data_IF_809054297344
#
_entry.id   IF_809054297344
#
_cell.length_a   1.000
_cell.length_b   1.000
_cell.length_c   1.000
_cell.angle_alpha   90.00
_cell.angle_beta   90.00
_cell.angle_gamma   90.00
#
_symmetry.space_group_name_H-M   'P 1'
#
loop_
_entity.id
_entity.type
_entity.pdbx_description
1 polymer ?
#
# COMPACT_ATOMS: atom_id res chain seq x y z
N UNK A 1 3.08 22.66 1.71
CA UNK A 1 4.73 21.59 2.41
C UNK A 1 3.69 20.19 2.42
N UNK A 2 3.87 19.61 0.69
CA UNK A 2 2.35 18.37 0.48
C UNK A 2 3.47 17.69 -0.62
N UNK A 3 4.37 17.26 -1.39
CA UNK A 3 4.76 16.52 -1.96
C UNK A 3 6.12 16.06 -1.92
N UNK A 4 6.72 16.70 -1.11
CA UNK A 4 8.45 16.04 -0.82
C UNK A 4 8.14 14.54 0.02
N UNK A 5 7.54 14.44 0.77
CA UNK A 5 6.82 13.18 2.22
C UNK A 5 6.07 12.25 1.29
N UNK A 6 5.39 12.64 0.28
CA UNK A 6 4.67 12.05 -0.71
C UNK A 6 5.33 10.48 -1.38
N UNK A 7 6.06 11.73 -2.18
CA UNK A 7 7.06 11.26 -3.31
C UNK A 7 8.74 10.25 -2.16
N UNK A 8 8.76 10.86 -1.09
CA UNK A 8 9.65 9.73 -0.26
C UNK A 8 9.02 8.65 0.42
N UNK A 9 7.61 8.63 0.47
CA UNK A 9 6.72 7.45 1.02
C UNK A 9 6.81 6.44 0.07
N UNK A 10 6.37 6.94 -1.04
CA UNK A 10 5.75 5.94 -2.24
C UNK A 10 7.42 5.80 -2.69
N UNK A 11 8.53 6.02 -2.72
CA UNK A 11 9.43 5.52 -2.72
C UNK A 11 10.45 4.65 -1.88
N UNK A 12 10.17 4.48 -0.28
CA UNK A 12 10.55 3.76 0.15
C UNK A 12 9.11 2.31 0.11
N UNK A 13 8.32 2.42 -0.03
CA UNK A 13 7.27 1.37 -0.64
C UNK A 13 8.04 0.30 -1.59
N UNK A 14 8.39 1.65 -2.57
CA UNK A 14 8.69 0.69 -3.81
C UNK A 14 10.18 -0.14 -3.27
N UNK A 15 10.91 0.51 -3.08
CA UNK A 15 12.05 0.33 -2.16
C UNK A 15 11.76 -1.47 -1.20
N UNK A 16 10.79 -1.19 -0.38
CA UNK A 16 10.46 -2.40 0.34
C UNK A 16 9.99 -3.45 -0.41
N UNK A 17 8.77 -3.17 -1.50
CA UNK A 17 8.15 -4.80 -2.27
C UNK A 17 9.29 -5.24 -3.40
N UNK A 18 10.19 -3.86 -4.03
CA UNK A 18 10.75 -4.52 -4.81
C UNK A 18 10.92 -3.75 -5.96
N UNK A 19 9.55 -3.54 -6.53
CA UNK A 19 9.75 -2.68 -7.51
C UNK A 19 8.00 -1.64 -7.69
N UNK A 20 7.44 -0.93 -8.28
CA UNK A 20 6.81 -0.31 -8.89
C UNK A 20 5.35 -0.97 -9.25
N UNK A 21 5.61 -1.65 -10.38
CA UNK A 21 4.57 -2.66 -11.26
C UNK A 21 4.19 -3.65 -9.81
N UNK A 22 4.88 -4.57 -8.86
CA UNK A 22 4.35 -5.08 -7.63
C UNK A 22 3.52 -4.25 -6.54
N UNK A 23 3.81 -3.12 -6.42
CA UNK A 23 3.39 -1.79 -5.55
C UNK A 23 1.74 -2.16 -6.10
N UNK A 24 1.72 -1.81 -7.84
CA UNK A 24 0.78 -1.42 -8.19
C UNK A 24 -0.55 -2.95 -8.40
N UNK A 25 0.37 -4.17 -8.57
CA UNK A 25 -0.30 -5.64 -8.53
C UNK A 25 -1.07 -5.58 -6.87
N UNK A 26 -0.32 -5.26 -6.25
CA UNK A 26 -0.99 -5.60 -4.57
C UNK A 26 -1.99 -4.63 -4.05
N UNK A 27 -1.96 -3.59 -5.23
CA UNK A 27 -2.70 -2.44 -4.59
C UNK A 27 -1.78 -1.26 -3.73
N UNK A 28 -1.04 -1.15 -3.08
CA UNK A 28 -0.57 -0.37 -2.78
C UNK A 28 -0.06 0.82 -3.09
N UNK A 29 -0.30 0.81 -4.27
CA UNK A 29 -0.30 2.31 -5.06
C UNK A 29 -1.41 2.03 -6.13
N UNK A 30 -1.82 3.28 -6.44
CA UNK A 30 -2.64 3.45 -7.63
C UNK A 30 -2.35 4.53 -8.53
N UNK A 31 -2.65 4.86 -10.35
CA UNK A 31 -2.32 5.90 -10.63
C UNK A 31 -3.78 6.62 -10.95
N UNK A 32 -3.42 7.97 -11.13
CA UNK A 32 -4.22 8.90 -11.35
C UNK A 32 -5.05 9.34 -12.87
N UNK A 33 -5.29 9.81 -12.97
CA UNK A 33 -5.74 9.98 -14.98
C UNK A 33 -4.24 10.58 -15.20
N UNK A 34 -3.49 11.71 -14.30
CA UNK A 34 -2.64 11.92 -15.36
C UNK A 34 -1.06 10.99 -14.89
N UNK A 35 -1.26 9.38 -14.97
CA UNK A 35 -0.44 8.54 -14.76
C UNK A 35 0.72 8.94 -13.12
N UNK A 36 -0.22 9.75 -12.75
CA UNK A 36 0.79 10.11 -11.22
C UNK A 36 0.28 8.69 -9.90
N UNK A 37 1.65 8.23 -9.30
CA UNK A 37 1.28 7.20 -8.43
C UNK A 37 0.91 7.73 -7.37
N UNK A 38 0.03 7.41 -6.64
CA UNK A 38 -0.65 7.41 -5.43
C UNK A 38 -0.84 6.43 -4.30
N UNK A 39 -0.48 6.62 -3.07
CA UNK A 39 -0.40 5.50 -1.99
C UNK A 39 -1.78 5.04 -1.92
N UNK A 40 -2.28 4.36 -1.99
CA UNK A 40 -3.67 3.49 -1.28
C UNK A 40 -3.35 3.47 -0.21
N UNK A 41 -4.75 3.46 0.66
CA UNK A 41 -5.53 2.85 1.97
C UNK A 41 -4.55 1.87 2.29
N UNK A 42 -4.44 0.51 1.12
CA UNK A 42 -3.72 -0.50 1.50
C UNK A 42 -2.21 -0.18 1.74
N UNK A 43 -1.56 0.05 1.16
CA UNK A 43 0.05 0.52 0.78
C UNK A 43 0.06 1.46 2.65
N UNK A 44 -0.51 2.11 2.61
CA UNK A 44 -0.26 2.86 4.19
C UNK A 44 -0.58 2.00 5.53
N UNK A 45 -1.79 1.43 5.51
CA UNK A 45 -1.54 0.42 5.94
C UNK A 45 -0.93 -0.64 6.44
N UNK A 46 0.27 -0.98 5.12
CA UNK A 46 1.27 -2.26 4.91
C UNK A 46 2.74 -1.26 5.49
N UNK A 47 2.61 -0.07 5.79
CA UNK A 47 3.50 0.57 6.03
C UNK A 47 3.49 1.51 7.43
N UNK A 48 2.44 1.61 8.19
CA UNK A 48 2.18 1.56 9.41
C UNK A 48 2.43 -0.07 10.21
N UNK A 49 1.40 -0.71 9.90
CA UNK A 49 1.14 -2.19 10.52
C UNK A 49 2.31 -3.09 10.18
N UNK A 50 3.03 -3.58 9.24
CA UNK A 50 3.74 -4.22 8.93
C UNK A 50 5.05 -3.84 9.00
N UNK A 51 5.67 -2.67 8.52
CA UNK A 51 6.94 -2.55 8.27
C UNK A 51 7.50 -1.05 9.67
N UNK A 52 6.59 0.11 9.77
CA UNK A 52 6.78 0.78 11.22
C UNK A 52 6.49 -0.36 12.61
N UNK A 53 5.90 -1.69 12.23
CA UNK A 53 5.78 -2.44 13.83
C UNK A 53 6.65 -3.65 13.49
N UNK A 54 7.91 -3.53 13.05
CA UNK A 54 8.71 -4.51 12.13
C UNK A 54 8.42 -5.74 12.33
N UNK A 55 7.22 -6.27 11.87
CA UNK A 55 6.34 -7.45 11.29
C UNK A 55 6.83 -7.73 10.31
N UNK A 56 7.13 -9.64 10.44
CA UNK A 56 7.56 -10.06 9.27
C UNK A 56 6.70 -10.50 8.45
N UNK A 57 5.70 -9.77 7.59
CA UNK A 57 4.81 -10.75 6.76
C UNK A 57 5.24 -10.29 5.59
N UNK A 58 4.42 -11.56 4.70
CA UNK A 58 4.55 -11.68 3.16
C UNK A 58 3.64 -10.02 2.55
N UNK A 59 4.14 -9.26 1.44
CA UNK A 59 3.38 -8.42 0.87
C UNK A 59 1.91 -8.98 0.56
N UNK A 60 1.83 -10.44 -0.14
CA UNK A 60 0.66 -10.88 -0.43
C UNK A 60 -0.08 -11.06 0.39
N UNK A 61 0.28 -11.69 1.67
CA UNK A 61 -0.54 -12.28 2.24
C UNK A 61 -1.53 -10.81 3.25
N UNK A 62 -0.53 -9.65 3.43
CA UNK A 62 -1.31 -8.64 4.28
C UNK A 62 -2.18 -7.80 3.14
N UNK A 63 -2.08 -7.80 1.74
CA UNK A 63 -3.02 -7.11 0.59
C UNK A 63 -4.23 -7.96 0.16
N UNK A 64 -4.30 -9.47 1.02
CA UNK A 64 -5.19 -10.16 0.46
C UNK A 64 -6.09 -10.23 2.08
N UNK A 65 -5.42 -10.03 2.99
CA UNK A 65 -5.98 -10.17 4.28
C UNK A 65 -6.94 -8.37 4.54
N UNK A 66 -6.18 -7.35 4.11
CA UNK A 66 -6.87 -6.10 3.97
C UNK A 66 -8.21 -6.03 2.90
N UNK A 67 -7.27 -6.50 1.91
CA UNK A 67 -8.85 -6.62 0.79
C UNK A 67 -10.08 -7.43 1.17
N UNK A 68 -9.82 -8.56 1.84
CA UNK A 68 -10.66 -9.24 2.44
C UNK A 68 -11.60 -8.91 3.87
N UNK A 69 -10.86 -8.09 4.70
CA UNK A 69 -11.44 -7.40 5.88
C UNK A 69 -12.54 -6.02 5.55
N UNK A 70 -12.04 -4.98 4.28
CA UNK A 70 -12.34 -4.34 3.72
C UNK A 70 -14.15 -4.65 2.92
N UNK A 71 -13.74 -5.58 2.64
CA UNK A 71 -15.01 -6.22 1.68
C UNK A 71 -15.62 -6.58 2.93
N UNK A 72 -15.56 -7.40 3.78
CA UNK A 72 -16.73 -7.50 4.92
C UNK A 72 -17.27 -6.20 5.84
N UNK A 73 -16.26 -5.46 6.00
CA UNK A 73 -17.04 -4.20 6.08
C UNK A 73 -17.93 -3.39 5.63
N UNK A 74 -17.65 -3.53 4.56
CA UNK A 74 -18.33 -2.86 3.59
C UNK A 74 -19.59 -3.59 3.02
N UNK A 75 -19.90 -5.11 3.36
CA UNK A 75 -21.02 -5.89 3.04
C UNK A 75 -21.71 -5.84 4.77
N UNK A 76 -21.24 -5.55 5.66
CA UNK A 76 -21.50 -5.16 7.08
C UNK A 76 -22.15 -6.72 7.66
N UNK A 77 -21.50 -7.62 7.65
CA UNK A 77 -21.01 -8.86 8.05
C UNK A 77 -20.30 -9.09 9.21
#
# INVERSE_FOLDING_TARGET
MYDEDHHKTIAQLISRIGSQEECLRLGFLSKDDNATLRLSPAGMGYLIDVVASDVSALPDAYAAGYTQGHTQAEEGL
#
